data_IF_023895493191
#
_entry.id   IF_023895493191
#
_cell.length_a   1.000
_cell.length_b   1.000
_cell.length_c   1.000
_cell.angle_alpha   90.00
_cell.angle_beta   90.00
_cell.angle_gamma   90.00
#
_symmetry.space_group_name_H-M   'P 1'
#
loop_
_entity.id
_entity.type
_entity.pdbx_description
1 polymer ?
#
# COMPACT_ATOMS: atom_id res chain seq x y z
N UNK A 1 -2.56 -11.75 -5.63
CA UNK A 1 -2.60 -10.96 -4.23
C UNK A 1 -2.59 -12.12 -3.27
N UNK A 2 -1.32 -12.20 -2.21
CA UNK A 2 -0.99 -13.26 -1.36
C UNK A 2 -1.62 -13.25 0.21
N UNK A 3 -2.17 -14.45 0.14
CA UNK A 3 -2.42 -15.18 1.41
C UNK A 3 -1.16 -15.20 1.86
N UNK A 4 -0.56 -14.60 2.77
CA UNK A 4 0.78 -14.04 3.37
C UNK A 4 0.53 -15.16 4.78
N UNK A 5 1.81 -15.84 5.05
CA UNK A 5 1.00 -16.78 6.35
C UNK A 5 0.93 -15.83 7.69
N UNK A 6 0.71 -16.27 8.29
CA UNK A 6 0.82 -15.92 10.05
C UNK A 6 1.70 -15.81 10.51
N UNK A 7 2.32 -14.49 11.13
CA UNK A 7 3.55 -14.18 11.53
C UNK A 7 2.88 -14.03 13.41
N UNK A 8 3.83 -14.29 14.15
CA UNK A 8 3.78 -14.50 15.68
C UNK A 8 2.40 -13.40 16.33
N UNK A 9 2.05 -12.15 15.32
CA UNK A 9 1.57 -11.35 16.04
C UNK A 9 0.44 -10.77 14.88
N UNK A 10 -0.16 -12.35 13.86
CA UNK A 10 -1.68 -11.98 13.43
C UNK A 10 -0.67 -12.04 11.59
N UNK A 11 -1.68 -11.96 11.01
CA UNK A 11 -1.36 -12.28 9.53
C UNK A 11 -1.87 -10.93 8.82
N UNK A 12 -0.90 -10.10 8.01
CA UNK A 12 -1.63 -9.04 7.71
C UNK A 12 -0.91 -8.79 6.05
N UNK A 13 -0.92 -8.03 5.01
CA UNK A 13 -0.47 -7.44 3.64
C UNK A 13 -0.61 -6.39 3.91
N UNK A 14 0.19 -5.57 2.83
CA UNK A 14 0.34 -4.29 2.61
C UNK A 14 -0.65 -3.86 1.92
N UNK A 15 -1.32 -2.77 2.15
CA UNK A 15 -2.21 -1.85 1.04
C UNK A 15 -1.17 -1.52 0.09
N UNK A 16 -1.24 -1.85 -1.26
CA UNK A 16 -0.59 -1.08 -2.54
C UNK A 16 -1.86 -0.03 -3.06
N UNK A 17 -1.55 0.37 -4.13
CA UNK A 17 -2.30 1.02 -5.12
C UNK A 17 -2.06 2.50 -5.11
N UNK A 18 -2.58 3.50 -6.14
CA UNK A 18 -2.44 4.51 -6.53
C UNK A 18 -3.53 5.20 -6.24
N UNK A 19 -3.97 6.64 -4.97
CA UNK A 19 -4.82 7.34 -5.38
C UNK A 19 -5.03 8.32 -6.80
N UNK A 20 -5.58 9.08 -6.94
CA UNK A 20 -5.79 10.07 -8.10
C UNK A 20 -5.75 11.19 -7.21
N UNK A 21 -5.07 12.28 -7.52
CA UNK A 21 -4.91 13.69 -6.73
C UNK A 21 -4.85 14.78 -8.00
N UNK A 22 -5.29 15.68 -7.19
CA UNK A 22 -5.53 17.41 -8.58
C UNK A 22 -4.42 17.58 -8.01
N UNK A 23 -3.38 18.16 -9.01
CA UNK A 23 -2.23 19.26 -8.39
C UNK A 23 -2.82 20.65 -8.40
N UNK A 24 -2.24 20.84 -7.38
CA UNK A 24 -2.67 22.39 -6.38
C UNK A 24 -2.53 23.63 -7.50
N UNK A 25 -2.08 23.50 -7.97
CA UNK A 25 -1.63 24.85 -9.14
C UNK A 25 -2.33 24.73 -10.89
N UNK A 26 -2.90 23.48 -10.38
CA UNK A 26 -4.13 23.54 -12.05
C UNK A 26 -4.71 24.63 -12.24
N UNK A 27 -4.74 24.84 -13.33
CA UNK A 27 -6.02 25.96 -14.24
C UNK A 27 -7.41 24.76 -14.47
N UNK A 28 -7.43 23.69 -14.48
CA UNK A 28 -8.81 22.96 -14.75
C UNK A 28 -9.12 21.75 -13.09
N UNK A 29 -8.56 22.52 -12.14
CA UNK A 29 -9.09 21.88 -10.98
C UNK A 29 -10.67 21.40 -10.64
N UNK A 30 -11.38 21.87 -11.00
CA UNK A 30 -12.94 21.52 -11.25
C UNK A 30 -13.50 20.70 -12.33
N UNK A 31 -12.95 20.36 -13.13
CA UNK A 31 -12.90 19.66 -14.17
C UNK A 31 -12.16 18.17 -13.66
N UNK A 32 -10.90 18.41 -13.36
CA UNK A 32 -10.13 17.06 -12.63
C UNK A 32 -10.95 16.58 -11.65
N UNK A 33 -11.74 17.41 -11.05
CA UNK A 33 -12.32 16.64 -9.37
C UNK A 33 -13.48 16.05 -9.71
N UNK A 34 -14.06 16.88 -11.14
CA UNK A 34 -15.72 15.99 -12.02
C UNK A 34 -15.08 14.35 -12.80
N UNK A 35 -14.06 14.65 -12.95
CA UNK A 35 -13.49 13.28 -13.87
C UNK A 35 -13.01 12.28 -12.24
N UNK A 36 -12.44 12.74 -11.05
CA UNK A 36 -12.28 11.64 -10.19
C UNK A 36 -13.34 11.41 -9.47
N UNK A 37 -14.56 12.21 -9.21
CA UNK A 37 -16.02 11.58 -8.93
C UNK A 37 -16.86 10.72 -9.76
N UNK A 38 -16.45 10.90 -11.20
CA UNK A 38 -17.15 10.03 -11.92
C UNK A 38 -16.09 8.85 -11.63
N UNK A 39 -15.02 8.81 -11.99
CA UNK A 39 -14.08 7.15 -12.03
C UNK A 39 -14.42 6.95 -10.35
N UNK A 40 -14.69 7.34 -9.26
CA UNK A 40 -15.39 6.40 -8.06
C UNK A 40 -16.55 6.05 -8.09
N UNK A 41 -17.59 6.25 -8.80
CA UNK A 41 -18.65 5.88 -8.83
C UNK A 41 -19.11 4.09 -9.70
N UNK A 42 -19.79 3.96 -8.43
CA UNK A 42 -19.99 1.97 -8.62
C UNK A 42 -19.52 1.27 -10.59
N UNK A 43 -20.43 1.92 -11.14
CA UNK A 43 -20.35 1.46 -12.52
C UNK A 43 -18.91 1.73 -13.33
N UNK A 44 -18.80 2.98 -13.26
CA UNK A 44 -17.29 3.08 -13.26
C UNK A 44 -15.92 2.27 -13.18
N UNK A 45 -16.40 2.34 -11.65
CA UNK A 45 -15.61 1.16 -10.62
C UNK A 45 -15.61 -0.33 -11.38
N UNK A 46 -16.72 -0.52 -11.59
CA UNK A 46 -16.89 -1.91 -11.98
C UNK A 46 -16.60 -2.62 -12.96
N UNK A 47 -17.06 -1.24 -14.13
CA UNK A 47 -16.13 -1.37 -15.72
C UNK A 47 -14.95 -1.43 -15.36
N UNK A 48 -14.15 -0.78 -14.35
CA UNK A 48 -12.59 -0.81 -14.34
C UNK A 48 -11.89 -1.95 -13.96
N UNK A 49 -12.37 -2.68 -12.99
CA UNK A 49 -12.24 -3.98 -12.66
C UNK A 49 -12.44 -4.84 -13.95
N UNK A 50 -13.87 -5.28 -14.84
CA UNK A 50 -13.82 -5.90 -16.07
C UNK A 50 -12.80 -5.67 -16.94
N UNK A 51 -12.01 -4.58 -16.89
CA UNK A 51 -11.15 -4.05 -17.83
C UNK A 51 -10.05 -4.58 -17.44
N UNK A 52 -9.37 -5.52 -16.17
CA UNK A 52 -8.32 -5.89 -15.50
C UNK A 52 -7.79 -4.86 -14.53
N UNK A 53 -8.55 -3.79 -14.19
CA UNK A 53 -8.13 -2.66 -13.20
C UNK A 53 -8.24 -3.35 -11.62
N UNK A 54 -7.99 -2.66 -10.88
CA UNK A 54 -8.65 -3.30 -9.37
C UNK A 54 -9.03 -2.09 -8.69
N UNK A 55 -10.48 -2.47 -8.53
CA UNK A 55 -11.17 -1.57 -7.55
C UNK A 55 -11.20 -1.69 -5.99
N UNK A 56 -10.94 -0.65 -5.44
CA UNK A 56 -11.17 -0.71 -4.13
C UNK A 56 -12.93 -0.37 -3.29
N UNK A 57 -13.44 -0.20 -4.44
CA UNK A 57 -15.01 0.16 -4.27
C UNK A 57 -16.01 -1.20 -3.63
N UNK A 58 -16.39 -0.75 -2.62
CA UNK A 58 -17.37 -1.42 -1.57
C UNK A 58 -18.69 -2.00 -2.30
N UNK A 59 -18.91 -2.02 -3.32
CA UNK A 59 -20.22 -1.54 -4.21
C UNK A 59 -19.76 -3.03 -5.64
N UNK A 60 -17.87 -2.97 -5.79
CA UNK A 60 -17.89 -4.12 -6.67
C UNK A 60 -17.02 -4.87 -5.60
N UNK A 61 -16.79 -4.62 -4.88
CA UNK A 61 -16.13 -6.25 -3.83
C UNK A 61 -17.09 -6.97 -2.92
N UNK A 62 -18.29 -5.94 -2.58
CA UNK A 62 -19.20 -7.08 -2.17
C UNK A 62 -20.44 -7.66 -2.99
N UNK A 63 -19.98 -7.19 -4.51
CA UNK A 63 -21.07 -7.97 -5.33
C UNK A 63 -21.07 -9.28 -5.29
N UNK A 64 -22.29 -10.32 -5.26
CA UNK A 64 -22.34 -12.01 -5.71
C UNK A 64 -21.66 -12.50 -6.11
N UNK A 65 -20.91 -12.02 -7.28
CA UNK A 65 -20.24 -12.41 -8.63
C UNK A 65 -18.89 -12.45 -8.29
N UNK A 66 -18.55 -11.11 -7.15
CA UNK A 66 -17.21 -10.88 -7.09
C UNK A 66 -16.00 -12.01 -7.27
N UNK A 67 -16.42 -13.01 -6.00
CA UNK A 67 -15.53 -14.16 -6.08
C UNK A 67 -14.89 -14.86 -7.03
N UNK A 68 -16.08 -14.91 -8.06
CA UNK A 68 -16.25 -15.80 -9.01
C UNK A 68 -15.53 -15.09 -10.57
N UNK A 69 -15.80 -13.61 -10.18
CA UNK A 69 -15.22 -12.81 -11.07
C UNK A 69 -14.00 -12.93 -12.07
N UNK A 70 -12.82 -13.06 -11.33
CA UNK A 70 -11.28 -13.57 -11.90
C UNK A 70 -10.65 -14.51 -11.26
N UNK A 71 -9.93 -15.41 -11.26
CA UNK A 71 -9.43 -16.35 -11.13
C UNK A 71 -8.59 -16.14 -9.70
N UNK A 72 -8.09 -15.01 -9.24
CA UNK A 72 -7.50 -14.25 -8.30
C UNK A 72 -8.40 -13.50 -6.90
N UNK A 73 -9.72 -13.34 -7.67
CA UNK A 73 -10.48 -12.34 -7.23
C UNK A 73 -11.04 -12.74 -5.29
N UNK A 74 -11.30 -13.89 -5.49
CA UNK A 74 -11.28 -14.57 -3.70
C UNK A 74 -10.09 -14.05 -2.94
N UNK A 75 -9.31 -14.69 -2.94
CA UNK A 75 -7.71 -14.18 -2.89
C UNK A 75 -7.39 -12.89 -2.63
N UNK A 76 -7.71 -12.00 -3.62
CA UNK A 76 -8.01 -10.19 -3.07
C UNK A 76 -8.76 -10.40 -1.87
N UNK A 77 -10.18 -10.34 -2.01
CA UNK A 77 -11.06 -10.22 -0.63
C UNK A 77 -10.21 -10.38 0.31
N UNK A 78 -10.00 -11.79 -0.04
CA UNK A 78 -8.98 -12.39 1.58
C UNK A 78 -8.38 -11.35 1.75
N UNK A 79 -7.16 -10.92 1.15
CA UNK A 79 -6.13 -9.67 1.42
C UNK A 79 -6.49 -8.65 1.95
N UNK A 80 -7.63 -7.67 1.09
CA UNK A 80 -8.08 -6.71 1.52
C UNK A 80 -8.54 -6.68 2.87
N UNK A 81 -9.53 -8.16 3.34
CA UNK A 81 -9.46 -7.92 5.06
C UNK A 81 -8.32 -8.16 6.16
N UNK A 82 -6.87 -8.13 5.67
CA UNK A 82 -6.45 -8.26 6.20
C UNK A 82 -5.00 -7.08 6.14
N UNK A 83 -5.24 -6.22 5.64
CA UNK A 83 -4.68 -5.18 5.10
C UNK A 83 -4.06 -4.28 5.98
N UNK A 84 -2.81 -3.96 6.45
CA UNK A 84 -2.34 -3.06 7.52
C UNK A 84 -1.55 -2.15 6.86
N UNK A 85 -1.64 -1.51 6.35
CA UNK A 85 -0.74 -0.13 6.27
C UNK A 85 0.37 0.90 7.53
N UNK A 86 1.37 1.23 6.96
CA UNK A 86 2.09 1.70 7.63
C UNK A 86 3.11 2.62 7.32
N UNK A 87 2.99 2.49 5.56
CA UNK A 87 4.06 3.75 5.48
C UNK A 87 3.11 4.99 4.81
N UNK A 88 2.01 4.90 5.03
CA UNK A 88 1.31 6.43 5.00
C UNK A 88 2.23 7.40 6.22
N UNK A 89 3.56 7.60 5.59
CA UNK A 89 4.08 8.42 6.12
C UNK A 89 5.15 9.49 5.38
N UNK A 90 5.24 11.02 5.46
CA UNK A 90 5.47 12.20 4.55
C UNK A 90 7.23 11.31 4.36
N UNK A 91 8.01 11.07 5.40
CA UNK A 91 9.46 10.87 4.94
C UNK A 91 9.69 9.21 4.56
N UNK A 92 8.66 8.46 4.19
CA UNK A 92 8.63 6.87 3.72
C UNK A 92 9.26 6.43 3.05
N UNK A 93 10.09 7.28 1.72
CA UNK A 93 11.02 7.13 0.76
C UNK A 93 12.16 7.25 1.72
N UNK A 94 12.84 7.83 2.47
CA UNK A 94 13.80 7.83 3.07
C UNK A 94 14.02 6.76 4.09
N UNK A 95 12.56 6.46 4.67
CA UNK A 95 12.55 5.24 6.10
C UNK A 95 12.63 4.07 5.18
N UNK A 96 12.17 3.89 3.84
CA UNK A 96 11.98 2.49 2.95
C UNK A 96 14.08 2.66 2.52
N UNK A 97 14.46 3.26 2.30
CA UNK A 97 15.98 3.21 1.65
C UNK A 97 16.81 2.50 2.65
N UNK A 98 17.03 3.30 4.06
CA UNK A 98 17.15 2.35 4.96
C UNK A 98 16.53 1.51 5.59
N UNK A 99 15.58 0.69 5.48
CA UNK A 99 15.40 -0.53 5.89
C UNK A 99 15.53 -1.21 4.39
N UNK A 100 15.85 -1.25 3.32
CA UNK A 100 15.73 -2.00 2.26
C UNK A 100 17.10 -2.24 2.28
N UNK A 101 18.11 -1.13 2.61
CA UNK A 101 19.76 -1.25 2.95
C UNK A 101 20.19 -2.52 4.35
N UNK A 102 19.62 -2.14 5.40
CA UNK A 102 19.81 -3.05 6.63
C UNK A 102 19.60 -4.50 6.20
N UNK A 103 17.86 -4.18 5.65
CA UNK A 103 17.34 -5.56 5.66
C UNK A 103 18.43 -6.68 4.41
N UNK A 104 19.00 -5.49 3.49
CA UNK A 104 19.46 -6.76 2.30
C UNK A 104 21.11 -7.04 2.71
N UNK A 105 21.65 -5.76 3.72
CA UNK A 105 22.99 -6.76 4.06
C UNK A 105 22.85 -7.48 5.38
N UNK A 106 21.98 -7.45 6.20
CA UNK A 106 21.79 -9.40 6.91
C UNK A 106 21.11 -9.80 5.99
N UNK A 107 19.77 -10.28 5.52
CA UNK A 107 19.58 -11.12 4.87
C UNK A 107 19.76 -12.32 3.28
N UNK A 108 20.53 -11.00 2.38
CA UNK A 108 21.15 -11.36 1.59
C UNK A 108 23.05 -11.45 1.42
N UNK A 109 23.30 -10.48 2.32
CA UNK A 109 24.78 -10.39 1.73
C UNK A 109 25.64 -11.11 3.37
N UNK A 110 24.51 -11.24 4.44
CA UNK A 110 24.67 -12.32 5.66
C UNK A 110 25.92 -11.62 6.87
N UNK A 111 25.76 -10.17 6.65
CA UNK A 111 26.82 -9.43 7.52
C UNK A 111 26.00 -9.22 8.47
N UNK A 112 26.33 -9.38 9.96
CA UNK A 112 26.41 -9.30 11.12
C UNK A 112 24.91 -9.82 11.56
N UNK A 113 24.23 -9.34 12.25
CA UNK A 113 23.03 -10.08 13.20
C UNK A 113 22.04 -9.50 12.93
N UNK A 114 20.60 -10.20 13.00
CA UNK A 114 19.38 -9.77 12.72
C UNK A 114 19.15 -8.47 13.38
N UNK A 115 19.54 -8.66 14.77
CA UNK A 115 19.81 -7.04 16.02
C UNK A 115 20.49 -6.30 15.82
N UNK A 116 21.84 -6.79 15.50
CA UNK A 116 22.60 -5.43 14.59
C UNK A 116 22.18 -4.25 13.49
N UNK A 117 20.99 -5.23 12.67
CA UNK A 117 20.58 -4.85 11.27
C UNK A 117 19.16 -4.14 12.04
N UNK A 118 18.27 -4.33 13.16
CA UNK A 118 17.32 -3.98 13.38
C UNK A 118 18.26 -2.49 14.28
N UNK A 119 18.73 -2.86 15.26
CA UNK A 119 18.78 -1.74 16.08
C UNK A 119 19.86 -0.67 15.13
N UNK A 120 20.34 -0.51 13.68
CA UNK A 120 21.01 0.10 13.00
C UNK A 120 20.01 0.85 12.57
N UNK A 121 18.81 0.21 12.04
CA UNK A 121 17.98 0.82 10.51
C UNK A 121 16.90 1.92 12.41
N UNK A 122 16.92 1.23 13.44
CA UNK A 122 16.14 2.13 14.34
C UNK A 122 17.11 3.37 14.42
N UNK A 123 18.03 3.54 14.19
CA UNK A 123 18.95 4.98 14.84
C UNK A 123 18.43 5.50 13.26
N UNK A 124 18.88 4.87 12.34
CA UNK A 124 18.32 5.31 10.77
C UNK A 124 17.17 6.16 10.89
N UNK A 125 16.11 5.48 11.25
CA UNK A 125 14.73 5.94 11.27
C UNK A 125 14.41 7.12 12.04
N UNK A 126 15.05 7.04 13.33
CA UNK A 126 15.60 8.17 14.62
C UNK A 126 15.92 9.56 14.07
N UNK A 127 16.68 9.04 12.78
CA UNK A 127 17.38 10.65 12.46
C UNK A 127 16.93 11.14 11.34
N UNK A 128 15.53 10.31 10.72
CA UNK A 128 15.41 10.97 9.94
C UNK A 128 14.11 11.36 11.04
N UNK A 129 13.25 10.81 11.53
CA UNK A 129 12.22 11.64 12.18
C UNK A 129 12.54 12.91 13.11
N UNK A 130 13.93 12.80 13.43
CA UNK A 130 14.27 14.60 14.14
C UNK A 130 14.41 15.43 13.19
N UNK A 131 15.26 15.45 11.93
CA UNK A 131 15.35 16.32 10.71
C UNK A 131 13.61 16.36 10.86
N UNK A 132 12.98 15.76 10.21
CA UNK A 132 11.44 15.95 9.98
C UNK A 132 10.79 16.37 11.06
N UNK A 133 11.27 16.72 12.72
CA UNK A 133 10.68 17.51 13.51
C UNK A 133 9.92 17.00 14.38
N UNK A 134 9.99 15.61 13.80
CA UNK A 134 8.33 14.55 14.92
C UNK A 134 9.14 14.23 16.07
N UNK A 135 10.31 14.06 16.40
CA UNK A 135 10.71 13.69 17.91
C UNK A 135 12.10 14.59 18.04
#
# INVERSE_FOLDING_TARGET
FFANPAGPKGRFTQLGGQGISVVSYSNHRDEALQYIKWFAQPEAQKRWWALGGYSCHKAVLNDPGFAKSAPFAQDFLTSMGMVKDFWAEPSYAQLLLAMQKRVHDFVVAGKGTAKEALDALVADWEKVFKEDGKI
#
